data_IF_497128663312
#
_entry.id   IF_497128663312
#
_cell.length_a   1.000
_cell.length_b   1.000
_cell.length_c   1.000
_cell.angle_alpha   90.00
_cell.angle_beta   90.00
_cell.angle_gamma   90.00
#
_symmetry.space_group_name_H-M   'P 1'
#
loop_
_entity.id
_entity.type
_entity.pdbx_description
1 polymer ?
#
# COMPACT_ATOMS: atom_id res chain seq x y z
N UNK A 1 38.97 6.59 48.15
CA UNK A 1 38.68 7.91 47.25
C UNK A 1 38.15 8.12 46.15
N UNK A 2 36.58 8.12 46.01
CA UNK A 2 36.02 8.42 44.59
C UNK A 2 36.79 10.17 44.19
N UNK A 3 37.32 9.80 43.43
CA UNK A 3 37.79 10.96 42.30
C UNK A 3 36.52 10.96 41.49
N UNK A 4 35.40 12.05 42.07
CA UNK A 4 34.46 12.28 40.67
C UNK A 4 35.29 13.11 39.41
N UNK A 5 35.07 12.44 38.54
CA UNK A 5 35.89 12.69 36.94
C UNK A 5 34.76 13.90 36.62
N UNK A 6 35.40 15.03 37.21
CA UNK A 6 34.75 16.37 36.20
C UNK A 6 35.37 17.03 34.88
N UNK A 7 34.14 15.91 34.22
CA UNK A 7 34.31 16.76 32.85
C UNK A 7 34.10 18.17 32.49
N UNK A 8 35.12 18.30 31.06
CA UNK A 8 34.66 19.74 31.09
C UNK A 8 33.48 19.92 30.13
N UNK A 9 32.45 21.07 30.15
CA UNK A 9 31.48 21.07 29.53
C UNK A 9 31.10 20.58 28.12
N UNK A 10 32.40 20.60 27.23
CA UNK A 10 32.42 20.32 25.93
C UNK A 10 32.66 18.52 25.54
N UNK A 11 32.85 18.10 27.18
CA UNK A 11 33.29 16.80 26.47
C UNK A 11 31.63 16.10 26.86
N UNK A 12 31.66 16.25 27.84
CA UNK A 12 29.85 15.86 28.40
C UNK A 12 29.06 16.26 27.51
N UNK A 13 28.85 17.94 26.68
CA UNK A 13 28.18 17.55 25.10
C UNK A 13 28.37 16.71 23.85
N UNK A 14 29.82 16.52 24.05
CA UNK A 14 30.25 15.32 23.17
C UNK A 14 29.50 13.63 23.46
N UNK A 15 29.84 13.67 24.69
CA UNK A 15 29.51 11.98 24.83
C UNK A 15 28.03 12.19 25.06
N UNK A 16 27.19 12.94 24.92
CA UNK A 16 25.70 13.50 25.03
C UNK A 16 25.50 13.37 23.41
N UNK A 17 25.93 14.32 22.61
CA UNK A 17 25.66 14.27 21.20
C UNK A 17 25.99 12.33 20.93
N UNK A 18 27.40 12.08 20.97
CA UNK A 18 27.91 10.61 20.23
C UNK A 18 26.94 9.38 20.36
N UNK A 19 25.97 9.91 22.19
CA UNK A 19 25.24 8.74 22.47
C UNK A 19 23.84 8.70 21.44
N UNK A 20 23.57 10.04 21.48
CA UNK A 20 21.93 10.30 20.90
C UNK A 20 22.20 10.05 19.29
N UNK A 21 23.33 10.37 18.72
CA UNK A 21 23.45 9.78 17.46
C UNK A 21 24.13 8.50 17.41
N UNK A 22 24.41 7.44 18.32
CA UNK A 22 24.38 6.03 18.49
C UNK A 22 23.25 5.33 18.58
N UNK A 23 22.10 5.95 19.44
CA UNK A 23 20.97 5.46 19.53
C UNK A 23 20.09 5.49 18.44
N UNK A 24 19.72 6.73 17.72
CA UNK A 24 19.22 6.77 16.47
C UNK A 24 19.98 5.88 15.21
N UNK A 25 20.97 5.46 15.47
CA UNK A 25 21.77 4.76 14.61
C UNK A 25 21.60 3.29 14.95
N UNK A 26 21.15 2.90 16.18
CA UNK A 26 20.60 1.45 16.78
C UNK A 26 19.10 1.36 15.81
N UNK A 27 18.41 2.33 15.70
CA UNK A 27 16.67 2.00 15.80
C UNK A 27 17.23 2.22 13.77
N UNK A 28 17.54 3.21 13.54
CA UNK A 28 18.08 3.18 11.97
C UNK A 28 18.02 1.60 11.52
N UNK A 29 19.34 0.59 11.95
CA UNK A 29 19.55 -0.82 11.59
C UNK A 29 18.55 -1.32 12.24
N UNK A 30 17.70 -1.34 13.06
CA UNK A 30 17.03 -1.81 13.91
C UNK A 30 15.19 -1.67 13.03
N UNK A 31 15.51 -0.80 11.94
CA UNK A 31 14.33 -0.42 10.92
C UNK A 31 13.39 -1.65 11.13
N UNK A 32 13.82 -2.57 10.21
CA UNK A 32 13.16 -3.55 9.88
C UNK A 32 12.59 -4.72 10.86
N UNK A 33 12.94 -4.00 12.24
CA UNK A 33 12.57 -4.71 13.01
C UNK A 33 10.95 -4.24 14.09
N UNK A 34 11.96 -3.19 14.06
CA UNK A 34 11.15 -1.85 15.01
C UNK A 34 9.46 -1.89 14.11
N UNK A 35 9.48 -1.31 12.74
CA UNK A 35 8.51 -1.17 12.07
C UNK A 35 7.72 -1.93 12.30
N UNK A 36 7.77 -3.15 11.89
CA UNK A 36 6.99 -4.75 11.97
C UNK A 36 6.48 -4.74 13.41
N UNK A 37 6.94 -4.09 14.50
CA UNK A 37 6.22 -4.59 15.56
C UNK A 37 5.24 -3.03 15.90
N UNK A 38 5.52 -2.01 15.88
CA UNK A 38 4.73 -1.12 15.59
C UNK A 38 3.18 -1.27 14.82
N UNK A 39 3.95 -1.99 13.46
CA UNK A 39 2.32 -2.17 12.50
C UNK A 39 1.25 -3.36 13.38
N UNK A 40 2.39 -4.53 13.95
CA UNK A 40 1.43 -5.19 14.97
C UNK A 40 0.94 -4.97 15.93
N UNK A 41 1.49 -4.10 16.82
CA UNK A 41 1.06 -3.21 17.82
C UNK A 41 -0.80 -2.67 17.04
N UNK A 42 -0.14 -2.03 16.35
CA UNK A 42 -1.24 -1.40 15.50
C UNK A 42 -2.58 -2.05 15.03
N UNK A 43 -2.17 -3.32 14.22
CA UNK A 43 -3.41 -4.07 14.36
C UNK A 43 -4.14 -5.01 15.51
N UNK A 44 -3.39 -5.22 16.16
CA UNK A 44 -3.96 -5.33 17.93
C UNK A 44 -4.22 -4.50 18.28
N UNK A 45 -4.43 -3.38 18.13
CA UNK A 45 -5.54 -2.30 18.64
C UNK A 45 -6.52 -2.01 17.61
N UNK A 46 -6.31 -2.56 16.70
CA UNK A 46 -7.57 -2.21 15.64
C UNK A 46 -8.41 -3.56 15.73
N UNK A 47 -7.67 -4.87 15.60
CA UNK A 47 -8.56 -6.06 16.30
C UNK A 47 -9.30 -6.53 17.49
N UNK A 48 -8.63 -5.47 18.11
CA UNK A 48 -9.17 -5.33 19.82
C UNK A 48 -10.87 -5.41 19.93
N UNK A 49 -11.32 -4.29 19.32
CA UNK A 49 -12.35 -4.58 18.97
C UNK A 49 -13.55 -5.48 18.93
N UNK A 50 -13.31 -6.46 18.06
CA UNK A 50 -13.76 -7.72 16.97
C UNK A 50 -13.01 -8.65 18.27
N UNK A 51 -11.84 -8.37 19.23
CA UNK A 51 -11.88 -9.63 19.89
C UNK A 51 -12.66 -9.29 21.59
N UNK A 52 -12.98 -8.29 21.07
CA UNK A 52 -14.06 -7.93 23.14
C UNK A 52 -15.38 -8.52 22.38
N UNK A 53 -15.51 -8.39 21.02
CA UNK A 53 -17.31 -8.84 20.54
C UNK A 53 -17.21 -9.68 20.92
N UNK A 54 -16.07 -10.88 20.53
CA UNK A 54 -15.72 -12.46 20.65
C UNK A 54 -16.27 -13.12 22.05
N UNK A 55 -15.34 -11.96 22.99
CA UNK A 55 -15.13 -12.22 24.25
C UNK A 55 -17.04 -12.13 25.03
N UNK A 56 -17.34 -11.27 24.36
CA UNK A 56 -18.25 -10.77 25.20
C UNK A 56 -19.61 -10.98 25.12
N UNK A 57 -19.84 -10.98 23.49
CA UNK A 57 -20.96 -12.19 22.91
C UNK A 57 -20.53 -13.46 23.14
N UNK A 58 -19.76 -14.07 22.72
CA UNK A 58 -19.51 -15.71 22.34
C UNK A 58 -18.27 -16.33 24.11
N UNK A 59 -18.61 -16.00 24.77
CA UNK A 59 -17.88 -16.35 25.84
C UNK A 59 -16.51 -16.57 25.84
N UNK A 60 -16.08 -16.37 24.72
CA UNK A 60 -14.59 -17.06 24.86
C UNK A 60 -13.70 -17.03 25.59
N UNK A 61 -13.11 -17.54 26.13
CA UNK A 61 -11.99 -17.31 26.92
C UNK A 61 -10.46 -16.43 26.43
N UNK A 62 -9.90 -15.13 27.08
CA UNK A 62 -9.56 -14.35 26.28
C UNK A 62 -8.10 -14.58 25.02
N UNK A 63 -7.46 -15.51 25.44
CA UNK A 63 -6.59 -16.33 24.31
C UNK A 63 -7.16 -17.00 23.18
N UNK A 64 -8.18 -17.60 23.54
CA UNK A 64 -8.60 -18.51 22.17
C UNK A 64 -9.22 -16.98 21.30
N UNK A 65 -9.92 -16.05 22.33
CA UNK A 65 -10.61 -14.92 20.97
C UNK A 65 -9.80 -14.55 20.09
N UNK A 66 -8.57 -14.01 20.98
CA UNK A 66 -7.22 -12.79 20.02
C UNK A 66 -6.49 -13.97 18.77
N UNK A 67 -6.31 -15.51 19.67
CA UNK A 67 -6.40 -15.99 18.08
C UNK A 67 -7.03 -16.54 16.88
N UNK A 68 -8.15 -16.67 16.88
CA UNK A 68 -9.25 -16.63 16.41
C UNK A 68 -9.48 -15.81 15.54
N UNK A 69 -9.06 -14.19 15.70
CA UNK A 69 -9.67 -13.15 15.59
C UNK A 69 -8.53 -12.88 14.70
N UNK A 70 -7.05 -13.19 15.04
CA UNK A 70 -5.97 -13.15 14.41
C UNK A 70 -6.29 -14.30 13.02
N UNK A 71 -6.35 -15.24 13.26
CA UNK A 71 -6.57 -15.98 12.01
C UNK A 71 -7.31 -15.82 11.12
N UNK A 72 -8.64 -15.28 11.62
CA UNK A 72 -9.66 -14.67 10.79
C UNK A 72 -9.22 -13.87 9.93
N UNK A 73 -8.20 -12.64 10.44
CA UNK A 73 -7.58 -11.77 9.55
C UNK A 73 -6.97 -12.09 8.72
N UNK A 74 -6.22 -12.84 8.93
CA UNK A 74 -5.00 -13.66 7.90
C UNK A 74 -5.97 -14.14 6.88
N UNK A 75 -6.49 -15.07 6.95
CA UNK A 75 -7.81 -15.72 5.91
C UNK A 75 -8.55 -14.62 4.77
N UNK A 76 -8.80 -13.40 5.68
CA UNK A 76 -9.68 -12.91 4.74
C UNK A 76 -8.74 -12.14 4.08
N UNK A 77 -7.64 -11.69 3.88
CA UNK A 77 -6.80 -11.20 3.26
C UNK A 77 -6.45 -12.18 2.12
N UNK A 78 -5.60 -13.28 2.67
CA UNK A 78 -5.71 -14.66 1.19
C UNK A 78 -6.74 -14.63 0.61
N UNK A 79 -8.35 -14.90 1.25
CA UNK A 79 -8.87 -14.98 0.41
C UNK A 79 -9.44 -13.95 -0.45
N UNK A 80 -9.46 -12.82 0.17
CA UNK A 80 -9.04 -11.53 -0.93
C UNK A 80 -7.67 -11.69 -2.01
N UNK A 81 -7.30 -11.97 -1.95
CA UNK A 81 -5.95 -11.64 -3.23
C UNK A 81 -6.34 -13.00 -3.67
N UNK A 82 -6.77 -14.31 -3.27
CA UNK A 82 -7.01 -15.17 -4.51
C UNK A 82 -8.11 -14.75 -5.05
N UNK A 83 -9.20 -14.32 -4.56
CA UNK A 83 -10.45 -13.46 -5.03
C UNK A 83 -10.14 -12.27 -6.66
N UNK A 84 -9.44 -11.85 -6.27
CA UNK A 84 -8.92 -10.70 -6.79
C UNK A 84 -8.05 -11.20 -8.16
N UNK A 85 -7.68 -12.18 -7.62
CA UNK A 85 -6.17 -13.29 -9.13
C UNK A 85 -7.28 -13.85 -9.93
N UNK A 86 -8.75 -14.04 -9.10
CA UNK A 86 -9.41 -14.75 -10.35
C UNK A 86 -10.20 -13.88 -11.21
N UNK A 87 -10.42 -12.88 -10.54
CA UNK A 87 -11.35 -11.48 -11.13
C UNK A 87 -10.11 -10.85 -12.16
N UNK A 88 -9.11 -10.79 -11.64
CA UNK A 88 -8.14 -10.63 -12.81
C UNK A 88 -7.69 -10.82 -14.15
N UNK A 89 -7.72 -12.55 -13.65
CA UNK A 89 -7.65 -13.39 -14.72
C UNK A 89 -8.87 -13.46 -15.55
N UNK A 90 -10.11 -13.49 -15.53
CA UNK A 90 -10.81 -13.41 -15.61
C UNK A 90 -11.22 -12.11 -16.96
N UNK A 91 -10.64 -11.33 -16.20
CA UNK A 91 -10.49 -9.93 -16.91
C UNK A 91 -9.58 -9.96 -17.80
N UNK A 92 -8.85 -10.39 -17.50
CA UNK A 92 -7.53 -10.23 -19.16
C UNK A 92 -7.81 -11.14 -19.79
N UNK A 93 -8.49 -12.50 -19.63
CA UNK A 93 -9.14 -13.10 -20.78
C UNK A 93 -10.26 -12.35 -21.79
N UNK A 94 -11.02 -11.00 -21.08
CA UNK A 94 -12.16 -10.63 -21.52
C UNK A 94 -11.69 -9.64 -22.37
N UNK A 95 -10.61 -9.02 -21.96
CA UNK A 95 -9.61 -7.97 -22.56
C UNK A 95 -8.82 -8.55 -23.67
N UNK A 96 -8.65 -9.64 -23.78
CA UNK A 96 -7.90 -10.30 -25.43
C UNK A 96 -8.72 -10.78 -26.24
N UNK A 97 -10.64 -10.72 -25.71
CA UNK A 97 -11.73 -10.56 -26.90
C UNK A 97 -11.60 -9.46 -27.05
N UNK A 98 -12.21 -8.43 -26.05
CA UNK A 98 -12.03 -7.00 -26.36
C UNK A 98 -10.99 -6.66 -27.71
N UNK A 99 -9.75 -7.03 -27.44
CA UNK A 99 -8.56 -6.58 -28.00
C UNK A 99 -9.00 -6.33 -29.78
N UNK A 100 -9.45 -8.41 -29.63
CA UNK A 100 -9.49 -8.57 -31.10
C UNK A 100 -10.44 -8.25 -31.80
N UNK A 101 -11.30 -7.48 -31.18
CA UNK A 101 -12.79 -7.06 -31.58
C UNK A 101 -12.50 -5.63 -31.96
N UNK A 102 -11.68 -4.93 -31.05
CA UNK A 102 -11.23 -3.54 -31.23
C UNK A 102 -10.57 -3.32 -32.75
N UNK A 103 -9.64 -4.16 -32.74
CA UNK A 103 -8.73 -4.39 -33.93
C UNK A 103 -9.13 -4.88 -35.33
N UNK A 104 -10.41 -5.13 -35.28
CA UNK A 104 -10.99 -5.60 -36.64
C UNK A 104 -12.14 -4.19 -36.73
N UNK A 105 -12.40 -3.77 -35.37
CA UNK A 105 -13.20 -2.49 -35.78
C UNK A 105 -12.29 -1.14 -36.38
N UNK A 106 -10.98 -1.11 -35.30
CA UNK A 106 -10.67 -0.19 -36.00
C UNK A 106 -9.77 -0.24 -37.27
N UNK A 107 -9.31 -1.83 -37.59
CA UNK A 107 -8.89 -1.45 -39.05
C UNK A 107 -9.84 -1.28 -40.43
N UNK A 108 -11.27 -1.38 -39.74
CA UNK A 108 -12.84 -0.90 -40.78
C UNK A 108 -12.75 0.73 -40.73
N UNK A 109 -12.59 1.19 -39.25
CA UNK A 109 -12.56 2.94 -38.98
C UNK A 109 -10.67 3.36 -40.32
N UNK A 110 -9.68 2.71 -40.09
CA UNK A 110 -8.63 3.34 -40.39
C UNK A 110 -8.95 3.30 -41.78
N UNK A 111 -9.81 2.09 -42.61
CA UNK A 111 -9.50 2.04 -43.83
C UNK A 111 -10.74 2.95 -44.52
N UNK A 112 -11.89 3.34 -44.00
CA UNK A 112 -12.53 4.18 -43.81
C UNK A 112 -11.77 5.89 -43.86
N UNK A 113 -11.06 6.20 -42.75
CA UNK A 113 -10.71 7.35 -42.32
C UNK A 113 -9.44 7.79 -44.04
N UNK A 114 -8.58 6.43 -44.34
CA UNK A 114 -7.52 6.85 -45.08
C UNK A 114 -8.40 6.86 -46.73
N UNK A 115 -9.53 6.25 -46.76
CA UNK A 115 -10.19 6.09 -48.01
C UNK A 115 -11.31 7.61 -48.38
N UNK A 116 -11.74 8.08 -47.39
CA UNK A 116 -12.13 9.39 -47.31
C UNK A 116 -11.53 10.87 -46.86
N UNK A 117 -10.48 10.43 -45.90
CA UNK A 117 -9.77 11.74 -45.55
C UNK A 117 -8.42 11.72 -45.93
N UNK A 118 -7.86 10.97 -46.25
CA UNK A 118 -6.59 10.65 -46.83
C UNK A 118 -5.27 10.81 -45.48
N UNK A 119 -5.93 10.21 -44.66
CA UNK A 119 -4.65 10.38 -43.67
C UNK A 119 -3.96 8.97 -43.56
N UNK A 120 -2.91 9.09 -43.78
CA UNK A 120 -1.69 7.54 -43.88
C UNK A 120 -2.30 6.63 -42.66
N UNK A 121 -2.58 5.46 -42.03
CA UNK A 121 -2.55 4.47 -41.45
C UNK A 121 -1.57 4.56 -40.24
N UNK A 122 0.04 5.13 -40.59
CA UNK A 122 0.64 5.62 -39.97
C UNK A 122 0.86 6.79 -38.79
N UNK A 123 0.42 8.09 -39.48
CA UNK A 123 -0.02 9.26 -38.94
C UNK A 123 -1.76 8.60 -37.46
N UNK A 124 -2.61 7.83 -38.41
CA UNK A 124 -3.57 7.11 -37.56
C UNK A 124 -2.79 6.55 -36.40
N UNK A 125 -2.04 5.38 -36.48
CA UNK A 125 -0.99 4.89 -35.11
C UNK A 125 -0.83 5.80 -34.18
N UNK A 126 0.70 6.70 -34.74
CA UNK A 126 0.52 7.72 -33.62
C UNK A 126 -0.01 8.51 -32.91
N UNK A 127 -1.36 9.03 -33.25
CA UNK A 127 -2.18 9.42 -32.76
C UNK A 127 -2.91 8.95 -31.57
N UNK A 128 -3.26 7.36 -31.95
CA UNK A 128 -3.35 6.30 -30.80
C UNK A 128 -2.57 6.04 -30.03
N UNK A 129 -1.11 5.88 -30.07
CA UNK A 129 -0.10 5.58 -29.14
C UNK A 129 0.11 6.89 -28.43
N UNK A 130 -0.15 8.10 -29.06
CA UNK A 130 0.44 8.94 -27.88
C UNK A 130 -0.68 9.07 -27.02
N UNK A 131 -2.28 8.73 -27.61
CA UNK A 131 -3.32 9.12 -26.87
C UNK A 131 -3.71 7.95 -25.43
N UNK A 132 -2.97 7.20 -25.62
CA UNK A 132 -2.72 6.05 -24.95
C UNK A 132 -1.34 5.90 -24.05
N UNK A 133 -0.18 6.38 -24.38
CA UNK A 133 0.61 6.69 -23.41
C UNK A 133 -0.18 8.20 -22.12
N UNK A 134 -0.24 8.78 -23.17
CA UNK A 134 -0.89 9.97 -21.25
C UNK A 134 -2.10 9.48 -20.85
N UNK A 135 -3.16 8.35 -21.49
CA UNK A 135 -4.02 7.64 -20.53
C UNK A 135 -3.43 6.67 -19.44
N UNK A 136 -2.14 6.28 -19.98
CA UNK A 136 -0.99 5.51 -18.91
C UNK A 136 -0.18 6.38 -18.07
N UNK A 137 -0.27 7.31 -18.07
CA UNK A 137 0.42 8.58 -17.40
C UNK A 137 -0.76 9.04 -16.01
N UNK A 138 -1.98 9.16 -16.76
CA UNK A 138 -2.60 9.93 -15.66
C UNK A 138 -3.10 8.94 -15.03
N UNK A 139 -3.37 7.12 -15.50
CA UNK A 139 -3.74 5.85 -14.55
C UNK A 139 -2.94 6.00 -13.70
N UNK A 140 -1.58 6.32 -13.88
CA UNK A 140 -0.27 6.20 -12.85
C UNK A 140 -0.51 7.08 -11.84
N UNK A 141 -0.93 7.99 -12.07
CA UNK A 141 -1.01 9.43 -11.27
C UNK A 141 -2.20 9.09 -10.25
N UNK A 142 -3.11 9.07 -10.81
CA UNK A 142 -5.02 8.23 -9.89
C UNK A 142 -4.27 7.27 -9.41
N UNK A 143 -3.50 6.65 -9.84
CA UNK A 143 -2.95 5.13 -8.30
C UNK A 143 -2.18 6.07 -7.80
N UNK A 144 -1.33 6.63 -7.74
CA UNK A 144 -0.46 7.54 -6.99
C UNK A 144 -1.32 8.29 -6.03
N UNK A 145 -2.07 9.11 -6.01
CA UNK A 145 -3.07 10.43 -5.39
C UNK A 145 -3.33 9.49 -4.88
N UNK A 146 -4.59 8.07 -5.21
CA UNK A 146 -5.74 7.22 -4.32
C UNK A 146 -4.62 6.28 -3.35
N UNK A 147 -3.50 5.97 -3.28
CA UNK A 147 -2.67 5.40 -2.42
C UNK A 147 -2.39 5.94 -1.54
N UNK A 148 -1.62 7.57 -1.69
CA UNK A 148 -1.46 8.08 -0.52
C UNK A 148 -2.79 8.94 0.44
N UNK A 149 -3.64 8.97 -0.62
CA UNK A 149 -5.27 9.47 0.27
C UNK A 149 -5.09 8.17 1.45
N UNK A 150 -5.45 7.07 0.87
CA UNK A 150 -5.47 5.97 1.87
C UNK A 150 -4.46 5.89 2.82
N UNK A 151 -3.71 6.16 2.33
CA UNK A 151 -2.04 5.87 3.53
C UNK A 151 -3.03 7.18 4.57
N UNK A 152 -3.07 8.38 3.78
CA UNK A 152 -3.74 9.31 5.21
C UNK A 152 -4.49 9.05 6.21
N UNK A 153 -5.88 8.35 5.51
CA UNK A 153 -6.57 7.96 6.00
C UNK A 153 -6.36 6.91 6.79
N UNK A 154 -5.43 6.05 6.69
CA UNK A 154 -5.30 4.88 7.82
C UNK A 154 -4.56 5.53 8.83
N UNK A 155 -3.35 6.23 8.67
CA UNK A 155 -2.86 7.51 9.82
C UNK A 155 -3.50 8.09 10.38
N UNK A 156 -4.73 8.73 9.75
CA UNK A 156 -5.38 9.20 10.96
C UNK A 156 -6.64 8.35 11.55
N UNK A 157 -6.97 7.42 10.76
CA UNK A 157 -7.47 6.06 11.84
C UNK A 157 -7.32 5.74 13.20
N UNK A 158 -5.78 5.63 12.86
CA UNK A 158 -4.53 5.15 13.98
C UNK A 158 -4.17 5.80 14.81
N UNK A 159 -4.33 7.35 14.48
CA UNK A 159 -3.75 8.03 15.45
C UNK A 159 -4.89 8.80 16.48
N UNK A 160 -6.16 8.77 15.72
CA UNK A 160 -7.37 9.38 16.21
C UNK A 160 -7.52 8.82 17.80
N UNK A 161 -7.53 7.36 18.15
CA UNK A 161 -7.62 6.88 18.85
C UNK A 161 -6.44 7.06 20.11
N UNK A 162 -5.06 7.28 19.42
CA UNK A 162 -3.88 7.11 20.50
C UNK A 162 -3.47 8.66 20.75
N UNK A 163 -4.41 9.69 20.18
CA UNK A 163 -4.68 11.30 20.77
C UNK A 163 -6.01 11.14 21.44
N UNK A 164 -6.96 10.45 21.78
CA UNK A 164 -8.12 10.48 22.93
C UNK A 164 -8.08 9.91 23.77
#
# INVERSE_FOLDING_TARGET
MNEELKFPFYAKLTFITLGLIALIFIFYIGQNIIVPIIMSFLFAILLYPIAQFLKLKLRFPNVLAVMIVVILFILFFIGLFVFLSYQISDFAEDFDKIEKNINIHLSNIQGFIRDTFHVSSREQKQYIDTAAEDSLEKGKEILGTTLMSFTDTLVNLTLIPIYT
#
